data_IF_439888543607
#
_entry.id   IF_439888543607
#
_cell.length_a   1.000
_cell.length_b   1.000
_cell.length_c   1.000
_cell.angle_alpha   90.00
_cell.angle_beta   90.00
_cell.angle_gamma   90.00
#
_symmetry.space_group_name_H-M   'P 1'
#
loop_
_entity.id
_entity.type
_entity.pdbx_description
1 polymer ?
#
# COMPACT_ATOMS: atom_id res chain seq x y z
N UNK A 1 67.82 -10.88 -28.31
CA UNK A 1 66.92 -11.47 -29.88
C UNK A 1 65.82 -12.53 -29.53
N UNK A 2 65.90 -12.91 -28.51
CA UNK A 2 64.32 -13.46 -28.28
C UNK A 2 62.95 -12.68 -28.37
N UNK A 3 62.90 -11.54 -27.79
CA UNK A 3 61.76 -10.86 -27.84
C UNK A 3 61.76 -10.41 -29.49
N UNK A 4 61.76 -10.21 -30.13
CA UNK A 4 61.92 -9.94 -31.44
C UNK A 4 60.66 -10.44 -32.52
N UNK A 5 60.53 -11.87 -32.76
CA UNK A 5 59.36 -12.76 -32.84
C UNK A 5 58.29 -12.58 -31.98
N UNK A 6 57.92 -12.51 -30.72
CA UNK A 6 56.49 -12.39 -30.23
C UNK A 6 56.58 -10.64 -30.35
N UNK A 7 56.90 -9.56 -30.41
CA UNK A 7 56.99 -8.57 -30.99
C UNK A 7 56.21 -8.15 -32.06
N UNK A 8 56.51 -8.48 -33.12
CA UNK A 8 56.76 -8.70 -34.22
C UNK A 8 54.98 -9.55 -34.69
N UNK A 9 54.54 -10.67 -33.58
CA UNK A 9 52.84 -11.07 -33.98
C UNK A 9 52.16 -9.80 -33.04
N UNK A 10 52.46 -9.38 -32.25
CA UNK A 10 51.91 -8.34 -31.27
C UNK A 10 51.74 -7.38 -32.33
N UNK A 11 52.61 -7.12 -33.14
CA UNK A 11 52.34 -5.79 -33.62
C UNK A 11 51.63 -5.91 -35.03
N UNK A 12 51.79 -7.25 -35.59
CA UNK A 12 50.35 -8.08 -36.53
C UNK A 12 49.31 -7.55 -36.05
N UNK A 13 49.03 -8.36 -34.87
CA UNK A 13 48.05 -8.21 -33.98
C UNK A 13 47.31 -7.08 -34.13
N UNK A 14 48.11 -6.19 -33.54
CA UNK A 14 47.59 -4.95 -33.06
C UNK A 14 47.19 -3.98 -34.29
N UNK A 15 47.42 -4.14 -36.00
CA UNK A 15 47.27 -3.74 -36.81
C UNK A 15 45.96 -4.00 -37.12
N UNK A 16 45.42 -5.76 -37.15
CA UNK A 16 44.32 -6.00 -37.54
C UNK A 16 43.36 -6.04 -36.27
N UNK A 17 43.56 -5.46 -35.48
CA UNK A 17 42.45 -5.17 -34.55
C UNK A 17 42.01 -3.50 -34.72
N UNK A 18 42.91 -2.56 -35.16
CA UNK A 18 43.23 -1.64 -35.36
C UNK A 18 42.56 -1.26 -36.64
N UNK A 19 42.75 -2.10 -37.59
CA UNK A 19 41.54 -2.30 -38.88
C UNK A 19 39.91 -2.70 -39.31
N UNK A 20 40.10 -3.58 -37.88
CA UNK A 20 38.62 -4.34 -37.35
C UNK A 20 38.11 -3.08 -36.43
N UNK A 21 38.77 -2.38 -35.83
CA UNK A 21 37.73 -1.13 -35.06
C UNK A 21 37.57 -0.29 -36.26
N UNK A 22 38.20 0.47 -36.82
CA UNK A 22 38.00 1.44 -37.74
C UNK A 22 36.95 0.95 -38.84
N UNK A 23 36.91 -0.39 -39.76
CA UNK A 23 35.76 -0.87 -39.88
C UNK A 23 34.46 -0.33 -39.34
N UNK A 24 34.49 -0.85 -37.81
CA UNK A 24 33.25 -0.79 -36.91
C UNK A 24 32.97 0.19 -36.95
N UNK A 25 33.85 1.61 -36.55
CA UNK A 25 33.49 2.84 -36.43
C UNK A 25 32.75 3.45 -37.67
N UNK A 26 33.59 3.33 -38.72
CA UNK A 26 32.70 3.63 -40.66
C UNK A 26 31.91 3.24 -40.55
N UNK A 27 31.11 1.72 -40.20
CA UNK A 27 30.13 1.14 -40.28
C UNK A 27 28.76 2.08 -38.99
N UNK A 28 29.42 1.92 -38.13
CA UNK A 28 28.39 2.94 -36.61
C UNK A 28 28.13 4.12 -37.57
N UNK A 29 29.25 5.10 -38.25
CA UNK A 29 28.94 6.47 -38.96
C UNK A 29 27.78 6.18 -39.92
N UNK A 30 28.08 4.88 -40.39
CA UNK A 30 27.07 5.11 -41.65
C UNK A 30 25.83 5.05 -41.29
N UNK A 31 25.23 4.13 -40.34
CA UNK A 31 24.09 3.50 -39.16
C UNK A 31 23.41 4.95 -38.70
N UNK A 32 24.37 6.26 -38.67
CA UNK A 32 24.20 7.71 -37.24
C UNK A 32 23.46 8.29 -38.49
N UNK A 33 24.39 8.29 -39.43
CA UNK A 33 24.13 8.89 -40.84
C UNK A 33 22.84 8.73 -41.59
N UNK A 34 22.60 7.72 -41.48
CA UNK A 34 21.06 7.24 -41.87
C UNK A 34 20.15 7.00 -41.11
N UNK A 35 20.12 7.71 -39.88
CA UNK A 35 19.15 7.37 -38.50
C UNK A 35 18.79 6.63 -38.26
N UNK A 36 19.77 5.36 -38.32
CA UNK A 36 19.02 3.98 -37.78
C UNK A 36 19.01 4.01 -36.46
N UNK A 37 19.23 4.65 -35.95
CA UNK A 37 19.17 5.35 -33.74
C UNK A 37 18.53 6.16 -34.27
N UNK A 38 17.03 5.83 -33.56
CA UNK A 38 16.08 7.01 -32.88
C UNK A 38 16.45 7.33 -31.35
N UNK A 39 17.30 8.35 -30.98
CA UNK A 39 17.00 8.33 -29.54
C UNK A 39 16.15 9.18 -28.62
N UNK A 40 15.28 10.11 -29.46
CA UNK A 40 14.25 10.91 -29.47
C UNK A 40 13.37 10.49 -28.42
N UNK A 41 13.04 8.99 -28.08
CA UNK A 41 12.11 8.21 -26.99
C UNK A 41 12.74 7.57 -26.45
N UNK A 42 13.91 7.66 -25.97
CA UNK A 42 14.70 6.89 -24.87
C UNK A 42 14.62 7.44 -24.06
N UNK A 43 15.32 6.51 -22.79
CA UNK A 43 15.24 7.22 -21.09
C UNK A 43 16.86 7.99 -21.35
N UNK A 44 16.65 9.16 -21.07
CA UNK A 44 17.97 10.30 -20.48
C UNK A 44 18.79 9.62 -19.67
N UNK A 45 18.23 9.09 -18.76
CA UNK A 45 19.20 8.46 -17.73
C UNK A 45 20.23 7.49 -18.61
N UNK A 46 19.83 6.72 -19.60
CA UNK A 46 20.96 5.47 -20.21
C UNK A 46 21.71 5.81 -21.30
N UNK A 47 21.53 7.43 -21.68
CA UNK A 47 21.57 8.08 -22.23
C UNK A 47 22.79 8.76 -21.88
N UNK A 48 22.82 9.13 -20.85
CA UNK A 48 23.63 10.30 -19.98
C UNK A 48 24.69 9.13 -19.37
N UNK A 49 24.62 7.95 -19.06
CA UNK A 49 25.26 6.79 -18.46
C UNK A 49 26.35 6.49 -19.97
N UNK A 50 25.77 6.42 -20.61
CA UNK A 50 26.72 6.37 -22.42
C UNK A 50 27.48 7.16 -22.69
N UNK A 51 27.10 8.73 -22.41
CA UNK A 51 28.67 9.79 -22.80
C UNK A 51 29.29 9.48 -21.40
N UNK A 52 28.56 9.61 -20.18
CA UNK A 52 30.19 9.40 -18.75
C UNK A 52 31.19 8.28 -19.19
N UNK A 53 30.77 7.24 -19.70
CA UNK A 53 31.02 5.54 -20.00
C UNK A 53 31.85 6.33 -21.69
N UNK A 54 31.54 6.88 -22.45
CA UNK A 54 32.63 7.43 -23.73
C UNK A 54 33.48 8.42 -23.27
N UNK A 55 33.26 9.41 -21.96
CA UNK A 55 34.38 10.03 -21.00
C UNK A 55 35.51 9.65 -20.46
N UNK A 56 35.00 8.23 -19.95
CA UNK A 56 36.11 7.76 -19.32
C UNK A 56 36.47 6.87 -20.11
N UNK A 57 36.25 6.02 -21.05
CA UNK A 57 37.14 5.54 -22.27
C UNK A 57 37.76 6.54 -23.18
N UNK A 58 38.01 7.52 -23.61
CA UNK A 58 38.81 8.72 -23.88
C UNK A 58 39.95 9.41 -23.43
N UNK A 59 39.23 9.54 -21.43
CA UNK A 59 39.97 9.84 -20.34
C UNK A 59 41.81 8.61 -20.68
N UNK A 60 40.82 7.26 -20.62
CA UNK A 60 41.40 5.90 -20.82
C UNK A 60 42.66 6.32 -21.82
N UNK A 61 42.11 6.09 -23.31
CA UNK A 61 42.80 6.69 -24.16
C UNK A 61 44.08 7.57 -24.25
N UNK A 62 43.54 8.47 -23.70
CA UNK A 62 44.71 9.87 -23.30
C UNK A 62 45.85 9.49 -22.65
N UNK A 63 45.58 8.28 -21.31
CA UNK A 63 45.97 8.19 -20.34
C UNK A 63 47.47 6.79 -21.26
N UNK A 64 46.94 5.80 -21.95
CA UNK A 64 47.64 4.98 -22.73
C UNK A 64 48.46 5.52 -23.75
N UNK A 65 47.81 6.81 -24.40
CA UNK A 65 48.92 7.51 -25.44
C UNK A 65 49.92 8.42 -24.10
N UNK A 66 49.75 8.92 -23.27
CA UNK A 66 50.58 9.18 -22.24
C UNK A 66 51.38 8.51 -22.11
N UNK A 67 51.56 7.13 -21.59
CA UNK A 67 52.17 6.06 -21.39
C UNK A 67 53.23 5.78 -22.00
N UNK A 68 52.55 5.53 -23.93
CA UNK A 68 53.21 5.24 -24.83
C UNK A 68 54.72 5.69 -25.10
N UNK A 69 54.26 7.21 -25.12
CA UNK A 69 55.11 8.16 -25.42
C UNK A 69 55.98 8.56 -24.19
N UNK A 70 55.89 7.82 -22.66
CA UNK A 70 57.06 7.65 -21.62
C UNK A 70 56.67 8.69 -21.01
N UNK A 71 55.70 9.64 -20.84
CA UNK A 71 55.56 10.81 -20.14
C UNK A 71 55.10 10.69 -18.77
N UNK A 72 55.11 11.00 -17.48
CA UNK A 72 54.44 10.83 -15.97
C UNK A 72 53.34 11.31 -16.11
N UNK A 73 52.79 10.18 -15.06
CA UNK A 73 51.34 10.14 -15.28
C UNK A 73 50.92 11.18 -13.62
N UNK A 74 51.76 11.43 -13.14
CA UNK A 74 51.62 12.30 -11.52
C UNK A 74 50.80 13.27 -11.63
N UNK A 75 50.97 13.98 -12.69
CA UNK A 75 50.11 15.36 -12.88
C UNK A 75 49.54 15.43 -13.80
N UNK A 76 48.72 14.48 -14.66
CA UNK A 76 47.35 14.80 -15.78
C UNK A 76 46.44 15.06 -15.19
N UNK A 77 45.86 15.82 -15.23
CA UNK A 77 44.55 15.78 -15.13
C UNK A 77 43.68 15.46 -15.35
N UNK A 78 44.19 14.06 -16.96
CA UNK A 78 43.17 12.90 -16.96
C UNK A 78 42.73 11.94 -15.53
N UNK A 79 43.81 11.75 -14.69
CA UNK A 79 43.69 11.05 -13.84
C UNK A 79 42.72 11.24 -12.78
N UNK A 80 42.65 12.80 -12.60
CA UNK A 80 41.80 13.47 -11.50
C UNK A 80 40.52 12.97 -11.94
N UNK A 81 40.24 13.33 -13.62
CA UNK A 81 38.96 13.17 -14.09
C UNK A 81 38.49 12.02 -14.37
N UNK A 82 39.21 10.63 -14.41
CA UNK A 82 38.44 9.64 -14.67
C UNK A 82 38.15 9.07 -12.88
N UNK A 83 38.99 9.41 -11.85
CA UNK A 83 38.84 9.53 -10.58
C UNK A 83 36.92 9.82 -10.31
N UNK A 84 37.08 11.07 -11.15
CA UNK A 84 35.48 12.03 -10.90
C UNK A 84 34.16 11.58 -11.48
N UNK A 85 34.72 10.66 -13.32
CA UNK A 85 33.73 10.07 -13.38
C UNK A 85 33.61 8.92 -12.92
N UNK A 86 34.26 7.79 -12.27
CA UNK A 86 34.50 6.48 -11.45
C UNK A 86 33.24 6.74 -10.49
N UNK A 87 33.85 7.78 -9.69
CA UNK A 87 32.82 8.12 -8.31
C UNK A 87 31.32 8.34 -8.88
N UNK A 88 30.96 9.22 -9.92
CA UNK A 88 29.55 9.52 -10.58
C UNK A 88 29.42 8.16 -10.65
N UNK A 89 29.72 7.48 -11.56
CA UNK A 89 29.59 6.17 -12.21
C UNK A 89 28.99 4.92 -10.92
N UNK A 90 29.56 5.49 -9.79
CA UNK A 90 29.52 4.64 -8.58
C UNK A 90 28.41 5.06 -8.17
N UNK A 91 28.04 6.37 -8.15
CA UNK A 91 26.95 6.90 -7.20
C UNK A 91 25.78 6.92 -7.93
N UNK A 92 25.74 6.53 -9.62
CA UNK A 92 24.34 6.16 -10.29
C UNK A 92 23.97 5.10 -10.32
N UNK A 93 24.72 4.04 -9.95
CA UNK A 93 24.01 2.57 -9.37
C UNK A 93 23.26 2.20 -8.45
N UNK A 94 22.84 2.70 -7.64
CA UNK A 94 21.66 2.91 -6.74
C UNK A 94 20.19 3.59 -7.31
N UNK A 95 20.39 4.60 -8.70
CA UNK A 95 18.82 5.10 -9.68
C UNK A 95 19.24 4.22 -10.11
N UNK A 96 20.17 3.53 -11.19
CA UNK A 96 20.07 2.47 -11.93
C UNK A 96 19.17 0.85 -11.83
N UNK A 97 19.45 1.03 -10.23
CA UNK A 97 18.48 -0.04 -9.52
C UNK A 97 17.29 0.24 -9.32
N UNK A 98 16.63 1.11 -8.88
CA UNK A 98 15.58 1.69 -8.95
C UNK A 98 14.91 1.88 -10.61
N UNK A 99 15.53 2.08 -11.31
CA UNK A 99 14.99 1.90 -12.82
C UNK A 99 15.08 0.56 -13.52
N UNK A 100 15.88 -0.19 -12.91
CA UNK A 100 15.62 -1.74 -13.65
C UNK A 100 14.06 -2.20 -13.85
N UNK A 101 13.38 -2.06 -13.17
CA UNK A 101 11.99 -2.48 -13.89
C UNK A 101 11.74 -1.73 -15.22
N UNK A 102 11.67 -0.52 -15.30
CA UNK A 102 11.34 0.34 -16.40
C UNK A 102 11.87 0.21 -17.54
N UNK A 103 13.44 -0.17 -17.43
CA UNK A 103 14.38 -0.45 -18.01
C UNK A 103 14.19 -1.95 -19.01
N UNK A 104 13.87 -3.04 -17.97
CA UNK A 104 13.14 -4.25 -17.83
C UNK A 104 11.20 -4.43 -19.10
N UNK A 105 11.20 -3.61 -18.71
CA UNK A 105 9.61 -3.25 -19.23
C UNK A 105 9.51 -2.98 -20.29
N UNK A 106 10.85 -1.70 -20.49
CA UNK A 106 10.87 -1.25 -21.70
C UNK A 106 11.51 -2.29 -22.91
N UNK A 107 12.81 -2.94 -22.45
CA UNK A 107 13.24 -3.94 -23.86
C UNK A 107 12.24 -5.17 -23.88
N UNK A 108 11.63 -5.46 -23.01
CA UNK A 108 10.35 -6.48 -22.98
C UNK A 108 9.51 -5.85 -24.38
N UNK A 109 9.01 -4.90 -24.14
CA UNK A 109 8.06 -4.18 -25.29
C UNK A 109 8.79 -4.56 -26.25
N UNK A 110 10.04 -4.22 -26.09
CA UNK A 110 10.73 -3.88 -27.58
C UNK A 110 11.31 -5.04 -28.31
N UNK A 111 11.32 -6.00 -27.57
CA UNK A 111 11.35 -7.34 -28.12
C UNK A 111 10.29 -8.15 -28.47
N UNK A 112 8.82 -8.06 -27.55
CA UNK A 112 8.11 -9.19 -27.46
C UNK A 112 7.02 -8.31 -28.50
N UNK A 113 7.01 -6.90 -28.31
CA UNK A 113 6.16 -6.00 -29.56
C UNK A 113 4.86 -5.96 -28.39
N UNK A 114 4.37 -6.46 -27.44
CA UNK A 114 3.19 -6.38 -26.81
C UNK A 114 3.74 -6.13 -25.12
N UNK A 115 2.98 -5.16 -24.47
CA UNK A 115 2.85 -4.88 -23.13
C UNK A 115 2.47 -5.75 -22.21
N UNK A 116 3.40 -6.50 -22.20
CA UNK A 116 2.14 -8.14 -21.52
C UNK A 116 1.50 -7.27 -19.88
N UNK A 117 0.55 -8.53 -20.49
CA UNK A 117 -0.50 -7.95 -19.36
C UNK A 117 -0.65 -8.20 -17.85
N UNK A 118 0.82 -8.53 -17.65
CA UNK A 118 0.94 -8.72 -16.04
C UNK A 118 2.01 -7.60 -15.46
N UNK A 119 1.58 -6.83 -15.79
CA UNK A 119 2.04 -5.12 -15.23
C UNK A 119 1.00 -4.57 -13.82
N UNK A 120 1.12 -5.13 -12.99
CA UNK A 120 0.26 -4.65 -11.21
C UNK A 120 0.24 -3.12 -10.98
N UNK A 121 0.65 -2.24 -11.90
CA UNK A 121 0.45 -0.73 -11.94
C UNK A 121 -0.75 -0.38 -12.88
N UNK A 122 -0.95 -1.66 -13.90
CA UNK A 122 -1.81 -0.97 -14.90
C UNK A 122 -3.28 -0.91 -14.09
N UNK A 123 -3.56 -1.26 -13.06
CA UNK A 123 -4.81 -0.87 -11.85
C UNK A 123 -5.04 0.73 -11.47
N UNK A 124 -4.15 1.46 -12.49
CA UNK A 124 -4.86 2.95 -12.19
C UNK A 124 -5.93 3.24 -12.87
N UNK A 125 -6.94 4.07 -12.19
CA UNK A 125 -8.15 4.36 -12.98
C UNK A 125 -7.42 5.24 -14.10
N UNK A 126 -8.11 4.51 -15.31
CA UNK A 126 -8.32 5.38 -16.75
C UNK A 126 -9.07 6.37 -16.33
N UNK A 127 -9.12 7.58 -16.36
CA UNK A 127 -10.62 8.22 -16.80
C UNK A 127 -11.13 8.22 -18.18
N UNK A 128 -10.74 8.12 -19.42
CA UNK A 128 -10.64 8.28 -20.13
C UNK A 128 -11.57 6.72 -20.76
N UNK A 129 -11.66 5.69 -20.12
CA UNK A 129 -12.74 4.30 -19.30
C UNK A 129 -14.17 4.74 -19.33
N UNK A 130 -13.97 5.94 -18.58
CA UNK A 130 -15.67 6.62 -17.84
C UNK A 130 -16.21 7.59 -19.09
N UNK A 131 -15.42 8.17 -20.73
CA UNK A 131 -15.91 9.07 -21.11
C UNK A 131 -16.77 8.41 -22.40
N UNK A 132 -15.93 6.88 -22.87
CA UNK A 132 -16.58 6.39 -23.60
C UNK A 132 -18.05 5.90 -23.79
N UNK A 133 -18.66 5.62 -22.19
CA UNK A 133 -19.97 5.55 -21.91
C UNK A 133 -20.74 6.47 -21.90
N UNK A 134 -20.50 8.14 -21.57
CA UNK A 134 -21.17 8.57 -21.80
C UNK A 134 -21.53 9.11 -23.25
N UNK A 135 -20.82 8.67 -24.37
CA UNK A 135 -20.98 9.55 -25.17
C UNK A 135 -21.68 8.45 -26.35
N UNK A 136 -21.97 6.92 -26.16
CA UNK A 136 -23.08 6.30 -27.13
C UNK A 136 -24.27 6.01 -26.44
N UNK A 137 -24.56 6.46 -26.18
CA UNK A 137 -26.62 6.94 -25.35
C UNK A 137 -27.18 7.87 -26.29
N UNK A 138 -26.34 8.16 -27.46
CA UNK A 138 -27.41 8.55 -28.16
C UNK A 138 -26.79 8.25 -29.95
N UNK A 139 -28.16 7.34 -30.02
CA UNK A 139 -28.06 6.45 -31.28
C UNK A 139 -28.40 5.25 -31.79
N UNK A 140 -29.73 4.64 -31.35
CA UNK A 140 -30.13 3.44 -31.72
C UNK A 140 -31.39 3.28 -31.98
N UNK A 141 -31.96 4.00 -33.58
CA UNK A 141 -33.24 3.78 -34.22
C UNK A 141 -34.08 2.47 -33.96
N UNK A 142 -35.09 2.31 -33.38
CA UNK A 142 -35.85 0.94 -33.08
C UNK A 142 -36.84 0.27 -34.40
N UNK A 143 -36.27 -0.75 -34.22
CA UNK A 143 -36.86 -1.65 -35.66
C UNK A 143 -37.54 -2.94 -34.21
N UNK A 144 -38.91 -3.14 -34.70
CA UNK A 144 -40.15 -3.87 -34.25
C UNK A 144 -39.84 -5.11 -34.24
N UNK A 145 -40.61 -5.41 -32.76
CA UNK A 145 -40.18 -7.34 -32.63
C UNK A 145 -40.92 -7.52 -31.58
N UNK A 146 -42.31 -8.17 -31.58
CA UNK A 146 -43.64 -8.28 -30.90
C UNK A 146 -42.96 -9.14 -29.74
N UNK A 147 -43.59 -9.02 -28.18
CA UNK A 147 -45.12 -9.53 -27.37
C UNK A 147 -44.44 -10.71 -26.49
N UNK A 148 -44.57 -10.67 -24.90
CA UNK A 148 -45.53 -10.45 -24.49
C UNK A 148 -45.13 -10.44 -22.67
N UNK A 149 -45.87 -9.97 -21.82
CA UNK A 149 -45.33 -10.34 -20.25
C UNK A 149 -45.92 -9.02 -19.66
N UNK A 150 -47.09 -8.57 -19.33
CA UNK A 150 -47.48 -7.17 -18.48
C UNK A 150 -47.48 -7.62 -16.85
N UNK A 151 -46.82 -6.91 -15.77
CA UNK A 151 -47.84 -6.32 -14.99
C UNK A 151 -47.52 -5.24 -14.36
N UNK A 152 -48.14 -4.03 -13.38
CA UNK A 152 -48.37 -2.88 -14.38
C UNK A 152 -47.60 -1.21 -13.84
N UNK A 153 -47.19 -0.40 -14.46
CA UNK A 153 -47.52 1.02 -14.32
C UNK A 153 -47.25 1.52 -12.82
N UNK A 154 -46.86 2.66 -13.13
CA UNK A 154 -46.33 4.05 -11.92
C UNK A 154 -46.08 5.01 -11.95
N UNK A 155 -45.57 5.86 -13.17
CA UNK A 155 -45.43 7.17 -13.61
C UNK A 155 -44.10 7.67 -13.52
N UNK A 156 -43.42 7.61 -14.91
CA UNK A 156 -41.93 8.71 -14.45
C UNK A 156 -42.31 10.22 -13.77
N UNK A 157 -41.05 10.77 -13.21
CA UNK A 157 -40.60 11.66 -12.50
C UNK A 157 -39.67 11.26 -11.31
N UNK A 158 -38.70 12.03 -11.74
CA UNK A 158 -37.42 11.56 -10.46
C UNK A 158 -37.99 11.71 -9.58
N UNK A 159 -38.44 10.71 -8.88
CA UNK A 159 -38.52 10.25 -7.35
C UNK A 159 -37.52 9.95 -5.96
N UNK A 160 -36.84 11.00 -5.68
CA UNK A 160 -36.06 11.00 -5.04
C UNK A 160 -36.47 9.96 -3.78
N UNK A 161 -35.13 9.32 -3.79
CA UNK A 161 -35.24 7.92 -2.91
C UNK A 161 -35.62 8.56 -1.39
N UNK A 162 -36.36 8.40 -0.47
CA UNK A 162 -36.97 8.78 0.77
C UNK A 162 -37.02 7.30 1.53
N UNK A 163 -35.79 7.42 2.83
CA UNK A 163 -35.75 6.11 3.26
C UNK A 163 -36.60 6.35 4.10
N UNK A 164 -37.60 4.97 4.42
CA UNK A 164 -38.57 4.80 5.44
C UNK A 164 -38.52 5.28 6.59
N UNK A 165 -38.94 5.78 7.60
CA UNK A 165 -38.80 5.98 8.76
C UNK A 165 -39.24 5.30 9.51
N UNK A 166 -38.19 4.68 10.38
CA UNK A 166 -38.57 3.58 11.16
C UNK A 166 -38.86 4.18 12.50
N UNK A 167 -40.45 3.91 13.10
CA UNK A 167 -40.83 3.96 14.07
C UNK A 167 -40.53 2.99 15.18
N UNK A 168 -40.43 3.76 16.51
CA UNK A 168 -39.80 2.37 17.36
C UNK A 168 -41.20 1.94 17.60
N UNK A 169 -40.46 0.30 17.33
CA UNK A 169 -41.84 -0.90 17.48
C UNK A 169 -41.77 -0.86 19.51
N UNK A 170 -43.11 -1.28 20.26
CA UNK A 170 -42.83 -1.39 21.59
C UNK A 170 -42.73 -2.76 21.61
N UNK A 171 -41.66 -3.72 22.07
CA UNK A 171 -41.48 -5.12 22.59
C UNK A 171 -42.11 -5.04 23.75
N UNK A 172 -43.02 -5.71 23.74
CA UNK A 172 -43.74 -6.14 25.22
C UNK A 172 -43.11 -7.56 25.21
N UNK A 173 -41.90 -7.44 25.98
CA UNK A 173 -40.88 -8.37 26.52
C UNK A 173 -41.46 -8.67 27.80
N UNK A 174 -41.82 -9.64 28.07
CA UNK A 174 -42.16 -10.27 29.40
C UNK A 174 -40.94 -9.96 30.44
N UNK A 175 -41.74 -9.65 31.99
CA UNK A 175 -40.50 -9.94 32.45
C UNK A 175 -39.37 -11.37 33.07
N UNK A 176 -39.78 -12.15 32.54
CA UNK A 176 -39.20 -13.49 32.29
C UNK A 176 -38.20 -13.32 31.50
N UNK A 177 -38.50 -13.03 29.91
CA UNK A 177 -38.42 -12.70 28.91
C UNK A 177 -36.81 -12.28 29.13
N UNK A 178 -36.69 -10.96 29.53
CA UNK A 178 -35.41 -9.59 30.32
C UNK A 178 -34.35 -10.45 30.81
N UNK A 179 -35.09 -11.14 31.68
CA UNK A 179 -33.94 -12.33 32.83
C UNK A 179 -33.27 -13.26 32.24
N UNK A 180 -34.31 -13.81 31.34
CA UNK A 180 -33.85 -15.03 30.13
C UNK A 180 -32.25 -13.99 29.24
N UNK A 181 -32.79 -13.05 28.74
CA UNK A 181 -31.91 -12.41 27.94
C UNK A 181 -30.83 -11.70 28.46
N UNK A 182 -30.73 -11.52 29.67
CA UNK A 182 -29.74 -11.15 30.91
C UNK A 182 -29.28 -11.87 31.09
N UNK A 183 -29.09 -13.68 31.60
CA UNK A 183 -28.70 -14.24 31.68
C UNK A 183 -28.01 -15.13 30.94
N UNK A 184 -28.37 -15.12 29.43
CA UNK A 184 -27.48 -15.05 27.95
C UNK A 184 -26.56 -14.05 27.97
N UNK A 185 -27.00 -12.90 27.70
CA UNK A 185 -25.87 -12.47 27.88
C UNK A 185 -24.58 -12.24 29.07
N UNK A 186 -25.06 -12.29 30.55
CA UNK A 186 -23.92 -12.84 31.52
C UNK A 186 -23.42 -13.95 31.10
N UNK A 187 -23.63 -15.24 30.60
CA UNK A 187 -22.86 -16.52 30.00
C UNK A 187 -22.19 -16.28 28.80
N UNK A 188 -22.88 -15.30 27.97
CA UNK A 188 -21.89 -15.04 26.79
C UNK A 188 -20.79 -14.22 26.72
N UNK A 189 -20.60 -13.60 27.99
CA UNK A 189 -19.95 -12.48 29.06
C UNK A 189 -18.63 -13.35 29.57
N UNK A 190 -18.96 -14.21 30.56
CA UNK A 190 -18.11 -15.41 30.94
C UNK A 190 -17.81 -16.58 30.60
N UNK A 191 -18.12 -16.65 28.78
CA UNK A 191 -17.74 -17.53 27.98
C UNK A 191 -16.78 -16.26 27.30
N UNK A 192 -16.74 -15.04 27.27
CA UNK A 192 -15.71 -14.50 26.57
C UNK A 192 -14.71 -13.64 27.69
N UNK A 193 -14.93 -14.14 28.98
CA UNK A 193 -13.73 -13.77 29.79
C UNK A 193 -12.20 -14.59 29.39
N UNK A 194 -11.53 -13.67 29.54
CA UNK A 194 -9.94 -14.09 29.26
C UNK A 194 -9.79 -15.51 29.98
N UNK A 195 -9.83 -15.64 31.25
CA UNK A 195 -9.75 -17.04 31.70
C UNK A 195 -10.47 -18.51 30.91
N UNK A 196 -11.43 -17.93 30.82
CA UNK A 196 -12.40 -19.07 29.88
C UNK A 196 -12.10 -19.21 28.55
N UNK A 197 -11.50 -18.06 27.77
CA UNK A 197 -11.03 -17.96 26.25
C UNK A 197 -9.60 -18.80 26.18
N UNK A 198 -8.50 -18.54 27.34
CA UNK A 198 -7.57 -19.26 27.36
C UNK A 198 -7.17 -20.52 27.41
N UNK A 199 -8.37 -20.99 28.59
CA UNK A 199 -8.37 -22.16 29.02
C UNK A 199 -8.58 -23.12 27.55
N UNK A 200 -10.02 -22.24 26.64
CA UNK A 200 -10.31 -22.71 25.31
C UNK A 200 -9.61 -23.27 24.74
N UNK A 201 -8.10 -22.15 23.88
CA UNK A 201 -7.22 -22.38 23.55
C UNK A 201 -5.97 -23.35 23.78
N UNK A 202 -5.50 -23.57 25.13
CA UNK A 202 -5.41 -24.45 25.46
C UNK A 202 -5.40 -26.17 25.13
N UNK A 203 -7.05 -26.31 25.46
CA UNK A 203 -7.29 -27.21 24.72
C UNK A 203 -7.93 -27.61 23.54
N UNK A 204 -7.77 -26.14 22.93
CA UNK A 204 -7.79 -26.15 20.84
C UNK A 204 -6.64 -26.77 20.33
N UNK A 205 -6.87 -27.64 19.44
CA UNK A 205 -6.35 -27.99 18.09
C UNK A 205 -5.54 -26.94 17.33
N UNK A 206 -6.35 -26.09 16.88
CA UNK A 206 -6.49 -25.08 16.49
C UNK A 206 -5.05 -24.15 16.27
N UNK A 207 -4.82 -23.57 14.61
CA UNK A 207 -3.11 -23.24 15.04
C UNK A 207 -3.43 -21.45 15.56
N UNK A 208 -2.41 -20.92 16.45
CA UNK A 208 -2.97 -19.75 16.91
C UNK A 208 -2.05 -18.44 15.98
N UNK A 209 -2.70 -17.50 15.45
CA UNK A 209 -2.13 -16.53 14.47
C UNK A 209 -1.14 -15.42 15.49
N UNK A 210 -0.09 -15.69 15.60
CA UNK A 210 1.10 -14.75 15.94
C UNK A 210 1.39 -14.01 15.12
N UNK A 211 1.19 -12.37 16.19
CA UNK A 211 1.67 -11.61 14.92
C UNK A 211 2.42 -10.59 15.69
N UNK A 212 3.48 -10.11 14.79
CA UNK A 212 4.44 -9.52 15.52
C UNK A 212 3.87 -8.65 15.30
N UNK A 213 4.35 -7.79 17.05
CA UNK A 213 3.82 -6.24 17.83
C UNK A 213 2.31 -6.01 18.39
N UNK A 214 1.55 -7.55 18.21
CA UNK A 214 -0.01 -7.75 19.10
C UNK A 214 0.75 -7.82 19.97
N UNK A 215 0.57 -7.43 21.42
CA UNK A 215 0.64 -8.14 23.15
C UNK A 215 -0.61 -8.90 22.55
N UNK A 216 -0.22 -10.43 23.37
CA UNK A 216 -0.99 -11.62 23.70
C UNK A 216 -2.43 -10.58 24.45
N UNK A 217 -2.52 -9.46 25.23
CA UNK A 217 -3.45 -9.43 26.63
C UNK A 217 -4.48 -8.27 25.71
N UNK A 218 -4.73 -7.99 24.85
CA UNK A 218 -5.05 -6.73 23.98
C UNK A 218 -6.49 -7.43 23.03
N UNK A 219 -6.46 -8.48 23.03
CA UNK A 219 -7.25 -9.44 22.11
C UNK A 219 -8.67 -8.66 21.57
N UNK A 220 -9.84 -7.72 22.72
CA UNK A 220 -10.49 -7.49 22.99
C UNK A 220 -10.76 -5.99 22.21
N UNK A 221 -9.48 -4.84 21.97
CA UNK A 221 -9.11 -3.88 21.54
C UNK A 221 -8.54 -4.20 20.04
N UNK A 222 -7.80 -5.51 19.64
CA UNK A 222 -7.73 -6.24 18.52
C UNK A 222 -9.34 -6.31 17.63
N UNK A 223 -9.94 -7.00 18.67
CA UNK A 223 -11.30 -7.61 18.01
C UNK A 223 -12.07 -6.04 17.44
N UNK A 224 -12.36 -4.83 17.96
CA UNK A 224 -12.64 -3.64 17.87
C UNK A 224 -11.90 -2.76 16.40
N UNK A 225 -10.69 -2.59 16.84
CA UNK A 225 -9.97 -2.46 15.40
C UNK A 225 -9.97 -3.41 14.03
N UNK A 226 -10.12 -4.67 14.34
CA UNK A 226 -10.38 -5.42 13.31
C UNK A 226 -12.01 -5.30 12.53
N UNK A 227 -12.88 -5.24 13.83
CA UNK A 227 -14.38 -4.86 13.08
C UNK A 227 -14.08 -3.14 12.90
N UNK A 228 -13.82 -2.37 12.73
CA UNK A 228 -13.61 -1.13 12.19
C UNK A 228 -13.34 -1.57 11.05
N UNK A 229 -11.95 -2.25 10.79
CA UNK A 229 -11.16 -2.48 9.04
C UNK A 229 -12.02 -3.23 8.50
N UNK A 230 -12.69 -3.88 8.89
CA UNK A 230 -13.83 -4.56 8.01
C UNK A 230 -14.75 -3.99 7.59
N UNK A 231 -15.32 -3.46 8.49
CA UNK A 231 -16.39 -1.92 8.02
C UNK A 231 -15.72 -0.95 6.86
N UNK A 232 -14.38 -0.52 7.11
CA UNK A 232 -13.83 0.89 6.25
C UNK A 232 -13.52 0.22 4.69
N UNK A 233 -13.37 -1.45 5.11
CA UNK A 233 -12.85 -2.28 3.61
C UNK A 233 -14.52 -2.50 3.19
N UNK A 234 -15.38 -2.97 3.46
CA UNK A 234 -16.80 -3.22 2.79
C UNK A 234 -17.75 -2.20 2.28
N UNK A 235 -17.46 -0.94 3.15
CA UNK A 235 -18.18 0.35 2.54
C UNK A 235 -16.89 1.25 2.32
N UNK A 236 -15.87 0.84 2.12
CA UNK A 236 -14.58 1.59 1.03
C UNK A 236 -14.60 2.84 1.96
N UNK A 237 -14.71 4.01 3.26
CA UNK A 237 -15.06 4.83 3.33
C UNK A 237 -14.62 4.80 5.11
N UNK A 238 -13.54 5.97 5.05
CA UNK A 238 -12.90 5.90 6.57
C UNK A 238 -13.31 6.19 7.88
N UNK A 239 -13.13 5.75 8.86
CA UNK A 239 -14.19 6.38 9.66
C UNK A 239 -13.39 7.31 10.67
N UNK A 240 -13.48 8.48 11.15
CA UNK A 240 -12.77 9.55 12.13
C UNK A 240 -12.45 9.16 13.06
N UNK A 241 -12.14 9.21 14.29
CA UNK A 241 -12.02 8.96 15.70
C UNK A 241 -11.95 10.70 16.46
N UNK A 242 -12.81 10.37 17.28
CA UNK A 242 -12.87 11.14 18.35
C UNK A 242 -11.75 11.19 19.23
N UNK A 243 -11.35 13.10 19.76
CA UNK A 243 -10.10 12.84 20.23
C UNK A 243 -10.40 12.02 21.80
N UNK A 244 -11.66 12.19 22.30
CA UNK A 244 -11.32 11.31 23.72
C UNK A 244 -11.11 9.68 23.37
N UNK A 245 -11.45 9.23 22.26
CA UNK A 245 -11.41 7.84 21.79
C UNK A 245 -9.44 7.83 21.94
N UNK A 246 -9.38 8.53 21.13
CA UNK A 246 -7.77 8.99 20.26
C UNK A 246 -6.80 8.57 22.19
N UNK A 247 -7.49 9.52 22.70
CA UNK A 247 -7.06 9.26 24.14
C UNK A 247 -6.64 8.30 24.54
N UNK A 248 -8.03 7.52 24.93
CA UNK A 248 -8.01 6.25 25.50
C UNK A 248 -7.11 5.50 24.87
N UNK A 249 -7.50 5.27 23.37
CA UNK A 249 -6.16 4.43 22.82
C UNK A 249 -4.99 4.23 23.17
N UNK A 250 -4.61 5.40 23.03
CA UNK A 250 -3.12 6.01 23.44
C UNK A 250 -2.57 5.53 24.75
N UNK A 251 -3.66 6.29 26.12
CA UNK A 251 -3.67 5.21 27.33
C UNK A 251 -3.36 4.02 27.45
N UNK A 252 -4.23 3.17 26.72
CA UNK A 252 -3.89 1.87 26.74
C UNK A 252 -2.71 1.34 25.95
N UNK A 253 -2.30 1.83 25.11
CA UNK A 253 -0.84 1.34 24.36
C UNK A 253 0.69 2.04 25.25
N UNK A 254 0.31 2.84 26.11
CA UNK A 254 1.14 3.13 26.85
C UNK A 254 0.99 2.82 27.86
N UNK A 255 -0.24 2.62 28.74
CA UNK A 255 -0.10 1.55 29.66
C UNK A 255 -0.05 0.41 29.47
N UNK A 256 0.76 -0.30 29.57
CA UNK A 256 0.88 -2.02 28.99
C UNK A 256 -0.24 -2.84 29.43
N UNK A 257 -1.53 -3.20 28.51
CA UNK A 257 -2.39 -3.43 29.11
C UNK A 257 -2.19 -4.76 29.98
N UNK A 258 -1.35 -5.59 29.68
CA UNK A 258 -0.48 -6.52 30.92
C UNK A 258 -0.85 -6.38 32.33
N UNK A 259 -1.08 -5.38 32.94
CA UNK A 259 -1.47 -5.46 34.23
C UNK A 259 -3.04 -5.83 34.53
N UNK A 260 -3.86 -4.91 33.61
CA UNK A 260 -5.68 -4.95 33.79
C UNK A 260 -5.74 -6.50 33.27
N UNK A 261 -5.12 -7.10 32.12
CA UNK A 261 -5.50 -8.44 31.82
C UNK A 261 -5.46 -9.12 32.89
N UNK A 262 -4.25 -9.30 33.30
CA UNK A 262 -3.63 -10.23 34.87
C UNK A 262 -4.62 -9.81 35.60
N UNK A 263 -5.24 -8.90 36.08
CA UNK A 263 -6.54 -8.67 37.53
C UNK A 263 -7.54 -8.58 37.43
N UNK A 264 -7.64 -8.91 36.37
CA UNK A 264 -9.49 -9.18 35.68
C UNK A 264 -9.83 -10.36 34.97
N UNK A 265 -9.94 -11.35 36.00
CA UNK A 265 -10.65 -12.78 35.71
C UNK A 265 -11.79 -12.64 35.32
N UNK A 266 -12.64 -11.62 35.19
CA UNK A 266 -14.34 -11.34 34.63
C UNK A 266 -15.15 -12.46 35.85
N UNK A 267 -16.34 -12.32 35.65
CA UNK A 267 -17.34 -12.74 36.48
C UNK A 267 -17.56 -14.01 36.13
N UNK A 268 -17.74 -15.26 36.13
CA UNK A 268 -17.99 -16.55 35.97
C UNK A 268 -18.73 -17.50 36.51
N UNK A 269 -19.41 -16.77 37.79
CA UNK A 269 -21.00 -17.07 38.48
C UNK A 269 -21.56 -17.19 37.37
N UNK A 270 -22.06 -16.84 36.12
CA UNK A 270 -22.85 -17.34 35.32
C UNK A 270 -22.86 -18.68 34.80
N UNK A 271 -21.42 -19.10 34.96
CA UNK A 271 -21.73 -20.35 34.49
C UNK A 271 -21.18 -21.48 35.34
N UNK A 272 -20.77 -20.97 36.64
CA UNK A 272 -20.70 -21.87 37.82
C UNK A 272 -22.13 -22.18 38.43
N UNK A 273 -23.14 -21.17 38.48
CA UNK A 273 -24.53 -21.20 39.45
C UNK A 273 -23.68 -20.41 40.74
N UNK A 274 -22.58 -20.46 41.22
CA UNK A 274 -22.29 -19.50 42.53
C UNK A 274 -22.77 -18.08 42.31
N UNK A 275 -22.91 -17.85 43.47
CA UNK A 275 -23.30 -16.51 43.76
C UNK A 275 -22.28 -15.51 43.44
N UNK A 276 -22.54 -14.60 43.54
CA UNK A 276 -21.38 -13.94 42.55
C UNK A 276 -20.77 -13.53 43.69
N UNK A 277 -19.34 -12.89 43.51
CA UNK A 277 -18.18 -13.18 45.03
C UNK A 277 -19.04 -11.65 45.34
N UNK A 278 -19.48 -11.52 46.72
CA UNK A 278 -20.02 -10.27 47.67
C UNK A 278 -18.96 -9.64 47.91
N UNK A 279 -17.38 -8.82 47.46
CA UNK A 279 -16.16 -8.77 47.77
C UNK A 279 -15.46 -7.86 47.43
N UNK A 280 -15.73 -7.83 45.99
CA UNK A 280 -14.92 -6.45 45.22
C UNK A 280 -15.87 -5.85 44.58
N UNK A 281 -15.55 -4.32 45.28
CA UNK A 281 -15.76 -3.22 44.75
C UNK A 281 -14.97 -3.05 43.43
N UNK A 282 -14.96 -2.95 42.16
CA UNK A 282 -14.27 -1.48 41.30
C UNK A 282 -15.03 -1.79 39.88
N UNK A 283 -16.40 -1.30 39.83
CA UNK A 283 -16.86 -0.41 38.44
C UNK A 283 -17.57 0.68 39.17
N UNK A 284 -17.18 1.59 38.85
CA UNK A 284 -18.44 2.83 39.34
C UNK A 284 -19.21 2.95 39.20
N UNK A 285 -20.33 2.29 39.96
CA UNK A 285 -21.91 3.08 39.50
C UNK A 285 -21.66 4.24 39.05
N UNK A 286 -22.12 4.37 37.55
CA UNK A 286 -22.41 5.77 36.80
C UNK A 286 -23.49 6.18 38.05
N UNK A 287 -23.38 7.22 39.07
CA UNK A 287 -24.22 7.59 39.63
C UNK A 287 -24.98 7.95 38.48
N UNK A 288 -26.27 8.19 38.25
CA UNK A 288 -27.01 8.62 37.32
C UNK A 288 -27.20 9.83 37.84
N UNK A 289 -27.01 10.68 36.95
CA UNK A 289 -27.18 12.51 37.13
C UNK A 289 -28.34 12.40 36.98
N UNK A 290 -29.34 12.91 38.31
CA UNK A 290 -30.25 13.09 38.53
C UNK A 290 -30.83 14.48 37.46
N UNK A 291 -31.37 14.41 37.02
CA UNK A 291 -31.48 15.28 36.09
C UNK A 291 -32.31 16.27 36.48
N UNK A 292 -31.87 17.50 36.99
CA UNK A 292 -33.00 18.56 37.93
C UNK A 292 -33.78 18.76 36.55
N UNK A 293 -34.96 18.41 37.06
CA UNK A 293 -36.32 19.61 36.24
C UNK A 293 -36.12 20.43 36.33
N UNK A 294 -35.90 20.99 35.09
CA UNK A 294 -35.17 22.50 34.40
C UNK A 294 -36.73 23.23 34.48
N UNK A 295 -37.13 23.62 35.66
CA UNK A 295 -37.84 24.50 35.76
C UNK A 295 -38.03 25.64 35.02
N UNK A 296 -38.87 25.67 33.73
CA UNK A 296 -38.88 26.74 32.73
C UNK A 296 -38.75 28.57 33.24
N UNK A 297 -37.53 28.62 33.16
CA UNK A 297 -37.55 30.08 33.13
C UNK A 297 -37.68 30.88 32.01
N UNK A 298 -38.46 31.56 31.39
CA UNK A 298 -38.91 31.89 30.50
C UNK A 298 -38.98 33.71 30.79
N UNK A 299 -36.85 34.06 29.84
CA UNK A 299 -37.05 35.28 30.12
C UNK A 299 -37.67 35.49 28.42
N UNK A 300 -38.16 36.41 29.54
CA UNK A 300 -39.05 37.65 28.48
C UNK A 300 -38.06 38.48 27.51
N UNK A 301 -37.77 38.56 26.27
CA UNK A 301 -37.40 39.27 25.55
C UNK A 301 -38.27 40.80 25.79
N UNK A 302 -37.70 41.98 26.55
CA UNK A 302 -38.02 42.92 26.36
C UNK A 302 -36.97 44.18 25.23
N UNK A 303 -37.68 43.95 24.26
CA UNK A 303 -37.39 44.93 23.45
C UNK A 303 -37.49 46.17 24.01
N UNK A 304 -36.68 47.39 23.37
CA UNK A 304 -35.79 48.68 23.32
C UNK A 304 -34.39 48.71 23.16
#
# INVERSE_FOLDING_TARGET
MSDLPPTLALLGSLQEQVVGVTAHVQGLLQRVRAGAFRTEKGLSFLELKAQLLLFYLQDLAQLVLEKSLGRSLAAQPAVLRLVELRTVLEKMRPIEHKLRYQIDKLVKVAVTGAVGDDNPLRFKPDPRNMMSKVSDEEEADATEGKAAGKKPLGKGGDRKYVPPRLVPVHYDETAAEREKKALERAKKRALSSSVIWELKEQFSEAPEEIREGRYLHATRQSQEDEHRKRYEEDMLVRLNMSRREKARQRHVAMLGAQLHSVTHFGDISALSGAAPPTGEALSPQRKRRKMSAKKGRKKGFRRR
#
